data_IF_997374941272
#
_entry.id   IF_997374941272
#
_cell.length_a   1.000
_cell.length_b   1.000
_cell.length_c   1.000
_cell.angle_alpha   90.00
_cell.angle_beta   90.00
_cell.angle_gamma   90.00
#
_symmetry.space_group_name_H-M   'P 1'
#
loop_
_entity.id
_entity.type
_entity.pdbx_description
1 polymer ?
#
# COMPACT_ATOMS: atom_id res chain seq x y z
N UNK A 1 15.21 -2.58 -6.06
CA UNK A 1 13.87 -1.76 -5.02
C UNK A 1 13.83 -2.13 -4.17
N UNK A 2 13.44 -1.21 -3.04
CA UNK A 2 13.39 -1.67 -1.61
C UNK A 2 12.37 -3.04 -1.14
N UNK A 3 11.10 -2.68 -2.07
CA UNK A 3 10.19 -3.62 -2.46
C UNK A 3 10.43 -5.09 -3.16
N UNK A 4 11.10 -6.45 -2.17
CA UNK A 4 11.53 -7.34 -2.59
C UNK A 4 10.38 -8.31 -4.25
N UNK A 5 10.91 -8.45 -4.75
CA UNK A 5 9.59 -9.31 -5.88
C UNK A 5 8.90 -10.22 -5.31
N UNK A 6 9.49 -11.00 -4.46
CA UNK A 6 8.62 -12.06 -4.07
C UNK A 6 8.04 -11.86 -2.73
N UNK A 7 7.47 -10.71 -2.39
CA UNK A 7 7.16 -10.01 -1.01
C UNK A 7 5.37 -10.74 -0.76
N UNK A 8 5.09 -11.11 -1.88
CA UNK A 8 3.40 -11.76 -1.65
C UNK A 8 3.83 -13.12 -1.85
N UNK A 9 4.49 -13.60 -2.64
CA UNK A 9 4.62 -14.96 -3.17
C UNK A 9 5.54 -15.88 -2.06
N UNK A 10 4.91 -17.34 -2.52
CA UNK A 10 5.52 -18.69 -1.71
C UNK A 10 4.53 -18.86 -0.32
N UNK A 11 5.06 -18.91 0.62
CA UNK A 11 4.56 -18.76 2.33
C UNK A 11 4.11 -17.92 2.75
N UNK A 12 4.49 -16.46 2.23
CA UNK A 12 4.13 -15.61 3.10
C UNK A 12 2.36 -15.19 3.25
N UNK A 13 1.89 -15.16 4.04
CA UNK A 13 0.51 -14.06 4.72
C UNK A 13 0.44 -12.87 5.12
N UNK A 14 -0.44 -12.18 4.45
CA UNK A 14 -0.71 -11.21 4.92
C UNK A 14 -0.86 -11.08 6.39
N UNK A 15 -0.93 -9.98 7.10
CA UNK A 15 -0.61 -9.59 8.74
C UNK A 15 -1.83 -8.31 9.01
N UNK A 16 -1.98 -7.71 7.78
CA UNK A 16 -3.20 -7.16 7.86
C UNK A 16 -4.53 -7.08 6.63
N UNK A 17 -5.54 -6.06 6.39
CA UNK A 17 -6.14 -5.73 5.38
C UNK A 17 -7.08 -4.35 5.72
N UNK A 18 -7.11 -3.44 4.15
CA UNK A 18 -8.04 -2.19 4.50
C UNK A 18 -8.95 -2.50 3.28
N UNK A 19 -9.63 -2.17 3.84
CA UNK A 19 -10.93 -2.33 3.24
C UNK A 19 -11.39 -0.59 2.57
N UNK A 20 -12.14 -0.84 1.32
CA UNK A 20 -12.38 0.31 0.78
C UNK A 20 -13.78 0.89 1.18
N UNK A 21 -14.50 0.85 1.97
CA UNK A 21 -16.28 0.71 2.10
C UNK A 21 -16.81 0.87 1.21
N UNK A 22 -16.89 1.92 0.36
CA UNK A 22 -17.41 2.47 -0.97
C UNK A 22 -17.59 1.05 -1.88
N UNK A 23 -16.28 0.79 -2.24
CA UNK A 23 -16.04 -0.03 -3.53
C UNK A 23 -16.86 -1.33 -3.23
N UNK A 24 -16.45 -2.35 -1.50
CA UNK A 24 -16.42 -3.56 -1.36
C UNK A 24 -14.88 -3.89 -1.42
N UNK A 25 -14.30 -3.55 -2.28
CA UNK A 25 -12.60 -3.68 -2.65
C UNK A 25 -11.79 -3.51 -1.48
N UNK A 26 -10.71 -4.47 -1.23
CA UNK A 26 -9.46 -4.43 -0.40
C UNK A 26 -8.14 -4.70 -0.86
N UNK A 27 -7.55 -4.42 0.10
CA UNK A 27 -5.92 -4.51 0.05
C UNK A 27 -5.63 -5.50 1.27
N UNK A 28 -3.99 -6.26 0.91
CA UNK A 28 -3.45 -7.24 1.92
C UNK A 28 -2.75 -5.93 2.29
N UNK A 29 -2.10 -5.88 3.42
CA UNK A 29 -0.98 -5.92 4.34
C UNK A 29 -0.41 -6.48 4.50
N UNK A 30 0.98 -6.83 3.77
CA UNK A 30 2.46 -7.86 3.67
C UNK A 30 3.25 -7.44 4.79
N UNK A 31 3.97 -8.44 5.77
CA UNK A 31 5.09 -8.70 6.22
C UNK A 31 5.90 -7.36 6.13
N UNK A 32 6.79 -6.46 6.65
CA UNK A 32 7.74 -5.89 6.60
C UNK A 32 9.19 -6.40 6.57
N UNK A 33 9.83 -5.84 4.87
CA UNK A 33 10.91 -6.07 4.79
C UNK A 33 11.86 -5.36 5.04
N UNK A 34 11.59 -4.69 6.24
CA UNK A 34 12.87 -3.44 6.48
C UNK A 34 14.20 -4.16 7.51
N UNK A 35 15.32 -4.39 6.88
CA UNK A 35 16.69 -4.88 7.10
C UNK A 35 16.71 -5.94 5.68
N UNK A 36 15.64 -6.09 4.83
CA UNK A 36 16.52 -7.39 3.80
C UNK A 36 16.44 -6.59 2.39
N UNK A 37 17.33 -7.42 1.60
CA UNK A 37 17.90 -7.05 0.73
C UNK A 37 18.16 -5.31 0.46
N UNK A 38 17.53 -4.35 -0.15
CA UNK A 38 17.87 -3.26 -0.39
C UNK A 38 16.33 -2.14 0.43
N UNK A 39 16.00 -2.87 1.29
CA UNK A 39 14.93 -2.13 2.37
C UNK A 39 15.58 -1.62 3.70
N UNK A 40 16.06 -0.53 3.55
CA UNK A 40 16.90 0.20 4.40
C UNK A 40 16.21 0.77 5.91
N UNK A 41 14.51 0.19 5.40
CA UNK A 41 13.69 0.89 6.52
C UNK A 41 14.02 2.59 6.83
N UNK A 42 13.76 3.38 5.16
CA UNK A 42 13.73 4.70 4.97
C UNK A 42 13.06 5.35 6.04
N UNK A 43 11.87 5.26 6.60
CA UNK A 43 10.73 6.05 6.88
C UNK A 43 11.73 6.17 8.32
N UNK A 44 12.63 5.20 9.10
CA UNK A 44 13.33 5.33 10.20
C UNK A 44 14.40 6.32 10.26
N UNK A 45 14.97 6.56 9.15
CA UNK A 45 16.05 7.77 9.24
C UNK A 45 15.78 8.52 8.24
N UNK A 46 14.49 8.90 7.90
CA UNK A 46 13.79 10.33 7.75
C UNK A 46 13.86 11.32 8.98
N UNK A 47 14.21 12.67 8.95
CA UNK A 47 14.11 13.57 10.33
C UNK A 47 13.01 13.77 10.42
N UNK A 48 11.88 14.15 9.55
CA UNK A 48 10.63 14.98 9.40
C UNK A 48 9.59 13.75 9.81
N UNK A 49 9.80 12.44 9.26
CA UNK A 49 9.03 11.34 9.74
C UNK A 49 9.29 11.09 11.55
N UNK A 50 10.39 11.15 11.79
CA UNK A 50 11.14 11.09 13.23
C UNK A 50 10.28 11.60 13.76
N UNK A 51 10.14 13.15 13.86
CA UNK A 51 10.06 14.27 14.61
C UNK A 51 8.55 14.14 14.40
N UNK A 52 7.74 13.83 13.62
CA UNK A 52 6.17 13.69 13.25
C UNK A 52 5.42 12.66 14.20
N UNK A 53 6.40 11.30 14.24
CA UNK A 53 6.19 10.45 15.36
C UNK A 53 6.48 10.91 16.82
N UNK A 54 7.26 11.53 16.69
CA UNK A 54 7.66 12.09 18.45
C UNK A 54 6.66 13.10 18.91
N UNK A 55 6.32 13.95 18.14
CA UNK A 55 4.95 15.00 18.40
C UNK A 55 4.03 14.41 18.84
N UNK A 56 3.31 13.07 17.95
CA UNK A 56 2.34 12.09 18.58
C UNK A 56 2.34 11.20 19.91
N UNK A 57 3.59 11.07 20.11
CA UNK A 57 3.60 10.19 20.87
C UNK A 57 3.97 8.67 20.55
N UNK A 58 4.18 8.11 19.03
CA UNK A 58 3.88 7.22 18.56
C UNK A 58 5.30 6.79 18.00
N UNK A 59 5.35 5.21 18.41
CA UNK A 59 6.96 4.96 18.04
C UNK A 59 6.64 4.37 16.77
N UNK A 60 7.71 4.59 16.35
CA UNK A 60 8.47 3.93 14.85
C UNK A 60 8.31 2.06 15.54
N UNK A 61 7.39 1.98 14.63
CA UNK A 61 7.09 0.37 14.18
C UNK A 61 7.44 -0.09 12.68
N UNK A 62 7.98 -1.27 12.75
CA UNK A 62 7.94 -2.23 10.96
C UNK A 62 5.94 -2.17 11.10
N UNK A 63 5.72 -1.47 10.03
CA UNK A 63 4.38 -1.20 9.63
C UNK A 63 3.83 -2.31 8.56
N UNK A 64 4.91 -2.57 7.65
CA UNK A 64 4.89 -3.67 6.63
C UNK A 64 4.61 -3.14 5.10
N UNK A 65 3.75 -3.69 4.09
CA UNK A 65 3.60 -3.19 3.02
C UNK A 65 2.04 -3.46 2.91
N UNK A 66 1.80 -1.98 2.29
CA UNK A 66 0.18 -1.67 2.10
C UNK A 66 -0.32 -2.34 0.32
N UNK A 67 -0.85 -3.37 0.40
CA UNK A 67 -1.39 -3.26 -1.21
C UNK A 67 -0.52 -4.57 -1.78
N UNK A 68 -1.22 -5.16 -2.80
CA UNK A 68 -0.77 -6.30 -3.09
C UNK A 68 -0.08 -6.27 -4.96
N UNK A 69 -0.85 -5.64 -5.71
CA UNK A 69 -0.71 -5.05 -7.24
C UNK A 69 -0.07 -3.99 -7.43
N UNK A 70 -0.29 -3.15 -6.12
CA UNK A 70 -0.09 -1.46 -6.38
C UNK A 70 0.19 -1.18 -4.68
N UNK A 71 1.67 -2.13 -4.43
CA UNK A 71 2.14 -2.85 -3.31
C UNK A 71 3.01 -0.58 -3.01
N UNK A 72 2.67 0.12 -1.48
CA UNK A 72 3.27 0.75 -0.99
C UNK A 72 4.13 0.31 0.02
N UNK A 73 5.43 0.02 0.60
CA UNK A 73 5.77 -0.03 1.58
C UNK A 73 6.20 0.97 2.55
N UNK A 74 5.29 0.89 3.99
CA UNK A 74 5.17 1.74 5.05
C UNK A 74 6.46 1.88 5.60
N UNK A 75 7.03 0.94 5.18
CA UNK A 75 8.78 0.74 6.19
C UNK A 75 9.34 2.07 5.99
N UNK A 76 9.18 2.21 4.26
CA UNK A 76 10.17 3.23 3.53
C UNK A 76 9.35 4.25 3.04
N UNK A 77 7.91 3.73 3.24
CA UNK A 77 7.12 5.86 2.50
C UNK A 77 7.58 6.76 3.53
N UNK A 78 8.54 7.66 2.77
CA UNK A 78 8.81 9.17 3.89
C UNK A 78 7.79 10.19 4.10
N UNK A 79 6.39 9.32 3.13
CA UNK A 79 5.21 10.76 3.41
C UNK A 79 5.28 11.96 2.43
N UNK A 80 6.22 11.54 1.24
CA UNK A 80 6.46 12.31 0.29
C UNK A 80 5.22 12.90 -0.64
N UNK A 81 4.58 11.68 -0.64
CA UNK A 81 3.39 12.39 -1.56
C UNK A 81 3.11 12.43 -3.11
N UNK A 82 4.61 12.33 -3.83
CA UNK A 82 4.91 12.41 -5.11
C UNK A 82 4.09 11.04 -5.96
N UNK A 83 3.39 9.75 -5.47
CA UNK A 83 2.41 8.94 -5.72
C UNK A 83 1.19 9.48 -6.12
N UNK A 84 0.95 10.39 -5.01
CA UNK A 84 -0.61 10.78 -4.78
C UNK A 84 -0.65 11.49 -6.11
N UNK A 85 0.48 12.51 -6.43
CA UNK A 85 0.28 13.42 -7.26
C UNK A 85 0.08 13.07 -8.69
N UNK A 86 0.80 11.87 -8.82
CA UNK A 86 1.42 11.38 -10.18
C UNK A 86 0.36 10.47 -11.00
N UNK A 87 -0.74 9.86 -9.76
CA UNK A 87 -1.55 8.71 -10.40
C UNK A 87 -2.91 9.46 -11.10
N UNK A 88 -2.81 9.05 -12.51
CA UNK A 88 -3.61 9.09 -13.34
C UNK A 88 -5.08 9.18 -12.92
N UNK A 89 -5.06 8.01 -12.01
CA UNK A 89 -6.36 7.27 -11.86
C UNK A 89 -7.06 7.45 -9.91
N UNK A 90 -5.90 8.02 -9.47
CA UNK A 90 -6.02 8.55 -7.95
C UNK A 90 -6.33 7.47 -7.26
N UNK A 91 -5.27 6.49 -7.50
CA UNK A 91 -5.62 4.78 -6.63
C UNK A 91 -5.06 5.27 -4.77
N UNK A 92 -4.22 6.29 -4.84
CA UNK A 92 -3.47 6.36 -3.84
C UNK A 92 -4.13 7.57 -3.16
N UNK A 93 -4.47 7.61 -1.50
CA UNK A 93 -4.63 8.75 -0.63
C UNK A 93 -3.78 8.64 0.54
N UNK A 94 -3.83 9.73 1.34
CA UNK A 94 -3.71 9.89 2.37
C UNK A 94 -4.38 9.00 3.76
N UNK A 95 -3.58 8.47 4.64
CA UNK A 95 -4.79 7.40 4.98
C UNK A 95 -5.23 8.13 6.85
N UNK A 96 -4.53 9.06 7.41
CA UNK A 96 -4.76 9.10 8.08
C UNK A 96 -6.03 10.70 8.00
N UNK A 97 -6.03 11.35 7.13
CA UNK A 97 -6.80 12.26 6.94
C UNK A 97 -8.27 11.49 6.22
N UNK A 98 -8.14 10.08 6.38
CA UNK A 98 -9.52 9.13 6.30
C UNK A 98 -9.82 9.05 7.42
N UNK A 99 -9.30 7.98 8.24
CA UNK A 99 -8.92 7.87 9.75
C UNK A 99 -7.80 8.17 10.26
N UNK A 100 -7.55 9.47 10.97
CA UNK A 100 -7.13 9.58 12.10
C UNK A 100 -6.08 8.86 13.27
N UNK A 101 -5.54 7.54 12.74
CA UNK A 101 -5.27 6.25 13.84
C UNK A 101 -3.51 6.05 13.56
N UNK A 102 -3.14 5.63 14.60
CA UNK A 102 -1.64 5.17 14.22
C UNK A 102 -1.30 4.05 13.36
N UNK A 103 -0.12 4.05 12.78
CA UNK A 103 0.47 3.10 11.48
C UNK A 103 0.03 1.79 11.54
N UNK A 104 0.34 1.33 13.07
CA UNK A 104 -0.25 -0.15 13.43
C UNK A 104 -1.40 -0.51 13.69
N UNK A 105 -2.49 0.53 14.11
CA UNK A 105 -4.01 0.35 14.58
C UNK A 105 -4.53 0.20 12.87
N UNK A 106 -3.84 1.53 12.32
CA UNK A 106 -4.31 1.07 10.81
C UNK A 106 -3.96 -0.36 9.88
N UNK A 107 -3.08 -0.86 10.18
CA UNK A 107 -2.68 -2.28 9.30
C UNK A 107 -3.39 -2.97 10.22
N UNK A 108 -3.75 -3.10 11.37
CA UNK A 108 -4.80 -3.96 12.28
C UNK A 108 -6.31 -3.81 12.44
N UNK A 109 -6.57 -2.35 11.86
CA UNK A 109 -7.86 -2.38 11.58
C UNK A 109 -8.54 -3.42 10.56
N UNK A 110 -10.07 -3.87 10.96
CA UNK A 110 -10.09 -4.98 10.39
C UNK A 110 -11.54 -4.00 10.01
N UNK A 111 -11.83 -3.20 10.33
CA UNK A 111 -13.39 -1.89 9.38
C UNK A 111 -12.93 -1.68 8.02
N UNK A 112 -14.40 -1.20 7.99
CA UNK A 112 -14.23 -0.54 6.40
C UNK A 112 -13.83 1.05 6.60
N UNK A 113 -13.25 1.09 5.78
CA UNK A 113 -12.36 2.51 5.40
C UNK A 113 -13.42 3.31 4.72
N UNK A 114 -13.56 4.61 4.73
CA UNK A 114 -14.98 5.59 4.41
C UNK A 114 -14.07 5.99 2.64
N UNK A 115 -12.69 5.26 2.42
CA UNK A 115 -12.42 5.86 1.17
C UNK A 115 -12.15 7.61 0.50
N UNK A 116 -12.37 8.43 1.97
CA UNK A 116 -12.34 10.02 1.83
C UNK A 116 -10.99 10.63 1.92
N UNK A 117 -9.71 9.72 2.00
CA UNK A 117 -8.18 10.30 2.59
C UNK A 117 -8.20 11.76 1.12
N UNK A 118 -7.52 12.57 1.67
CA UNK A 118 -7.16 13.58 0.65
C UNK A 118 -5.89 13.05 -0.13
N UNK A 119 -6.46 13.28 -1.16
CA UNK A 119 -5.25 13.00 -2.61
C UNK A 119 -4.80 14.06 -2.83
N UNK A 120 -4.21 15.19 -2.57
CA UNK A 120 -3.54 16.23 -2.96
C UNK A 120 -2.09 15.93 -2.32
N UNK A 121 -0.75 15.72 -2.59
CA UNK A 121 0.47 15.86 -1.98
C UNK A 121 0.22 16.75 -0.80
N UNK A 122 0.15 17.87 -1.11
CA UNK A 122 0.39 18.64 0.21
C UNK A 122 -0.85 18.90 1.36
N UNK A 123 -1.48 18.05 1.20
CA UNK A 123 -2.58 17.78 2.24
C UNK A 123 -2.57 16.77 2.50
N UNK A 124 -1.43 16.22 3.38
CA UNK A 124 -0.87 15.14 4.10
C UNK A 124 -1.52 15.93 5.65
N UNK A 125 -1.28 14.50 6.58
CA UNK A 125 -1.77 15.12 7.45
C UNK A 125 -0.54 15.90 8.18
N UNK A 126 0.58 15.05 8.78
CA UNK A 126 2.08 14.96 8.77
C UNK A 126 2.54 14.05 8.21
N UNK A 127 3.81 13.91 8.68
CA UNK A 127 5.24 12.91 7.79
C UNK A 127 4.47 11.49 8.05
N UNK A 128 3.39 11.51 9.55
CA UNK A 128 3.67 9.83 9.90
C UNK A 128 2.27 9.34 9.29
N UNK A 129 1.61 10.06 7.75
CA UNK A 129 0.54 10.14 7.11
C UNK A 129 0.96 9.21 5.77
N UNK A 130 1.00 8.01 5.87
CA UNK A 130 1.87 7.26 5.11
C UNK A 130 0.46 7.28 3.37
N UNK A 131 0.81 7.49 2.27
CA UNK A 131 0.20 7.16 0.85
C UNK A 131 -0.35 5.69 1.07
N UNK A 132 -1.48 5.81 0.92
CA UNK A 132 -2.42 3.74 0.36
C UNK A 132 -3.16 4.28 -0.28
N UNK A 133 -2.70 3.07 -1.12
CA UNK A 133 -3.31 2.73 -2.25
C UNK A 133 -4.45 1.82 -2.35
N UNK A 134 -5.27 2.50 -1.29
CA UNK A 134 -6.80 2.19 -0.82
C UNK A 134 -7.60 1.57 -2.27
N UNK A 135 -7.43 2.20 -3.32
CA UNK A 135 -7.85 1.63 -4.56
C UNK A 135 -7.29 0.86 -5.32
N UNK A 136 -6.58 -0.05 -5.22
CA UNK A 136 -5.43 -0.67 -5.88
C UNK A 136 -6.08 -1.57 -7.21
N UNK A 137 -7.34 -1.79 -6.87
CA UNK A 137 -7.64 -2.37 -8.37
C UNK A 137 -8.38 -1.28 -9.29
N UNK A 138 -8.39 -0.60 -9.07
CA UNK A 138 -8.75 0.70 -10.25
C UNK A 138 -7.48 1.01 -10.81
N UNK A 139 -6.15 0.20 -10.68
CA UNK A 139 -4.72 0.84 -11.13
C UNK A 139 -4.99 0.29 -12.65
N UNK A 140 -4.49 1.09 -13.25
CA UNK A 140 -4.24 1.14 -15.03
C UNK A 140 -2.48 0.48 -15.37
N UNK A 141 -1.80 0.42 -14.25
CA UNK A 141 -0.45 -0.25 -14.22
C UNK A 141 0.47 0.83 -15.29
N UNK A 142 0.18 1.83 -15.12
CA UNK A 142 1.17 2.90 -15.95
C UNK A 142 2.91 3.29 -15.17
N UNK A 143 2.73 2.91 -13.99
CA UNK A 143 4.08 2.81 -13.71
C UNK A 143 4.93 4.30 -13.00
N UNK A 144 3.75 5.05 -13.33
CA UNK A 144 4.04 6.66 -12.75
C UNK A 144 4.23 6.43 -10.97
N UNK A 145 3.29 6.00 -10.58
CA UNK A 145 4.05 6.35 -9.16
C UNK A 145 5.40 5.62 -8.41
N UNK A 146 5.29 4.47 -9.36
CA UNK A 146 6.87 3.96 -9.26
C UNK A 146 8.14 4.82 -9.66
N UNK A 147 7.86 5.20 -10.69
CA UNK A 147 9.25 6.30 -11.07
C UNK A 147 9.65 7.65 -10.28
N UNK A 148 8.06 7.74 -10.19
CA UNK A 148 8.44 9.06 -9.28
C UNK A 148 8.80 9.00 -7.94
N UNK A 149 8.56 7.73 -7.18
CA UNK A 149 8.57 7.37 -5.60
C UNK A 149 10.10 7.82 -4.79
N UNK A 150 10.23 8.98 -4.27
CA UNK A 150 11.68 9.03 -4.22
C UNK A 150 12.59 8.26 -3.13
N UNK A 151 11.84 7.35 -2.46
CA UNK A 151 12.65 6.54 -1.35
C UNK A 151 12.27 4.78 -2.12
N UNK A 152 11.84 5.23 -3.46
CA UNK A 152 11.67 3.47 -4.50
C UNK A 152 10.42 2.43 -3.61
N UNK A 153 9.98 3.07 -2.37
CA UNK A 153 8.64 2.51 -1.51
C UNK A 153 7.49 1.83 -2.33
N UNK A 154 7.32 2.22 -3.93
CA UNK A 154 6.60 1.97 -4.52
C UNK A 154 6.74 0.82 -5.32
N UNK A 155 6.01 -0.32 -5.48
CA UNK A 155 5.88 -1.28 -6.64
C UNK A 155 4.58 -1.50 -7.36
N UNK A 156 4.64 -1.84 -8.43
CA UNK A 156 2.92 -1.97 -9.21
C UNK A 156 3.39 -3.62 -9.83
N UNK A 157 2.62 -3.93 -10.12
CA UNK A 157 2.98 -5.96 -10.73
C UNK A 157 1.22 -6.53 -10.59
N UNK A 158 0.98 -6.67 -11.99
CA UNK A 158 -0.48 -6.85 -12.27
C UNK A 158 -0.48 -8.75 -11.96
N UNK A 159 1.09 -8.89 -11.89
CA UNK A 159 0.98 -10.87 -12.09
C UNK A 159 1.16 -11.43 -10.19
N UNK A 160 0.95 -9.90 -9.36
CA UNK A 160 0.75 -10.29 -7.78
C UNK A 160 -1.12 -10.57 -7.54
N UNK A 161 -1.68 -10.43 -8.51
CA UNK A 161 -3.41 -10.49 -8.65
C UNK A 161 -3.17 -11.92 -8.06
N UNK A 162 -2.62 -13.43 -8.57
CA UNK A 162 -2.71 -14.05 -8.35
C UNK A 162 -2.28 -14.36 -6.29
N UNK A 163 -1.50 -13.56 -5.94
CA UNK A 163 -0.99 -13.36 -4.40
C UNK A 163 -2.38 -13.33 -3.71
N UNK A 164 -2.75 -11.93 -4.31
CA UNK A 164 -4.09 -11.20 -3.96
C UNK A 164 -5.07 -12.11 -3.54
N UNK A 165 -5.47 -13.30 -4.45
CA UNK A 165 -6.67 -14.16 -4.81
C UNK A 165 -6.33 -15.06 -4.15
N UNK A 166 -5.21 -15.68 -3.72
CA UNK A 166 -4.44 -16.74 -2.77
C UNK A 166 -5.06 -16.46 -2.09
N UNK A 167 -4.47 -15.69 -0.89
CA UNK A 167 -4.30 -15.05 0.26
C UNK A 167 -5.68 -14.63 0.74
N UNK A 168 -6.74 -14.61 -0.36
CA UNK A 168 -8.16 -14.32 -0.39
C UNK A 168 -8.77 -15.20 0.11
N UNK A 169 -8.18 -16.44 -0.57
CA UNK A 169 -9.17 -17.82 -1.11
C UNK A 169 -10.08 -17.91 -2.25
N UNK A 170 -9.95 -16.75 -3.09
CA UNK A 170 -11.25 -16.93 -4.22
C UNK A 170 -10.24 -16.79 -5.65
N UNK A 171 -8.82 -17.16 -5.72
CA UNK A 171 -8.56 -17.47 -6.69
C UNK A 171 -9.07 -18.94 -7.51
N UNK A 172 -9.70 -18.57 -8.86
CA UNK A 172 -9.86 -19.86 -9.70
C UNK A 172 -8.54 -19.81 -10.72
N UNK A 173 -8.39 -21.34 -10.81
CA UNK A 173 -7.50 -21.52 -11.54
C UNK A 173 -8.20 -21.79 -12.82
N UNK A 174 -7.78 -20.42 -13.52
CA UNK A 174 -8.30 -20.75 -15.30
C UNK A 174 -8.20 -22.30 -15.97
N UNK A 175 -8.69 -22.89 -16.11
CA UNK A 175 -8.42 -24.09 -16.83
C UNK A 175 -7.93 -23.62 -18.54
N UNK A 176 -7.16 -23.95 -19.26
CA UNK A 176 -6.68 -23.55 -20.51
C UNK A 176 -7.97 -23.88 -21.53
N UNK A 177 -8.37 -23.14 -22.15
CA UNK A 177 -9.70 -22.79 -22.85
C UNK A 177 -10.85 -22.31 -22.51
N UNK A 178 -11.26 -21.99 -21.34
CA UNK A 178 -12.21 -21.12 -20.90
C UNK A 178 -12.36 -19.67 -20.88
N UNK A 179 -13.38 -19.05 -20.85
CA UNK A 179 -13.43 -17.50 -21.32
C UNK A 179 -13.13 -16.79 -20.09
N UNK A 180 -12.46 -15.29 -20.34
CA UNK A 180 -12.08 -14.75 -19.57
C UNK A 180 -12.57 -14.32 -18.56
N UNK A 181 -13.37 -14.39 -17.19
CA UNK A 181 -14.38 -14.32 -16.59
C UNK A 181 -14.23 -12.58 -16.19
N UNK A 182 -13.02 -11.92 -16.82
CA UNK A 182 -12.72 -10.75 -16.53
C UNK A 182 -12.74 -9.94 -17.80
N UNK A 183 -13.01 -10.44 -19.31
CA UNK A 183 -12.88 -9.66 -20.51
C UNK A 183 -14.49 -9.05 -20.11
N UNK A 184 -14.67 -7.72 -20.27
CA UNK A 184 -15.55 -6.81 -20.25
C UNK A 184 -15.22 -6.49 -22.06
N UNK A 185 -16.59 -6.85 -22.68
CA UNK A 185 -16.64 -6.58 -24.10
C UNK A 185 -16.11 -4.93 -24.60
#
# INVERSE_FOLDING_TARGET
MPINEDFCHGDKKPIGKIIDGPSGNFHWVWPSQAGEGQNEWDASKNEQVLADYEKRGEKMEKLGITGTMVANDWDVCVADGACIEACPVQVFQWYRTDKDVSGIDAVKDTTEWKGVGETEKEERRDFTDKADAIREHDCIYCMACVSVCPPQAVLVDQSNLEAHEKAAGTFVKMESGSENPHAHD
#
